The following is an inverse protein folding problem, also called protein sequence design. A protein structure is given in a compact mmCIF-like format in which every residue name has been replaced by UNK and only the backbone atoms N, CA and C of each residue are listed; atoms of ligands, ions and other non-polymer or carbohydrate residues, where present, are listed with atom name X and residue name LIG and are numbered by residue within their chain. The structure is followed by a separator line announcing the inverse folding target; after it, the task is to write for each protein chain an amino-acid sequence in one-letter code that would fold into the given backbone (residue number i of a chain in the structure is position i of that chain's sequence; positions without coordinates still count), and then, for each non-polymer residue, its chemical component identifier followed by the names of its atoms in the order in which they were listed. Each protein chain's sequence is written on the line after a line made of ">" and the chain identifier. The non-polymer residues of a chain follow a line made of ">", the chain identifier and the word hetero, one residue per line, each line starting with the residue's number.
data_IF_536154816337
#
_entry.id   IF_536154816337
#
_cell.length_a   1.000
_cell.length_b   1.000
_cell.length_c   1.000
_cell.angle_alpha   90.00
_cell.angle_beta   90.00
_cell.angle_gamma   90.00
#
_symmetry.space_group_name_H-M   'P 1'
#
loop_
_entity.id
_entity.type
_entity.pdbx_description
1 polymer ?
#
# COMPACT_ATOMS: atom_id res chain seq x y z
N UNK A 1 17.12 -18.44 18.12
CA UNK A 1 16.18 -19.74 17.27
C UNK A 1 16.40 -19.60 16.11
N UNK A 2 17.05 -20.83 15.27
CA UNK A 2 17.38 -20.57 13.77
C UNK A 2 15.95 -19.86 13.18
N UNK A 3 16.99 -19.11 11.69
CA UNK A 3 15.95 -18.60 11.33
C UNK A 3 14.84 -19.20 10.30
N UNK A 4 15.34 -20.56 9.70
CA UNK A 4 14.53 -21.55 8.97
C UNK A 4 13.02 -22.06 9.94
N UNK A 5 12.93 -21.80 11.05
CA UNK A 5 11.86 -22.67 12.11
C UNK A 5 10.50 -21.09 12.27
N UNK A 6 10.71 -20.16 12.05
CA UNK A 6 9.84 -18.91 11.70
C UNK A 6 9.38 -19.22 10.51
N UNK A 7 10.00 -19.18 9.88
CA UNK A 7 9.59 -19.03 7.82
C UNK A 7 8.39 -20.27 7.73
N UNK A 8 8.76 -21.43 8.19
CA UNK A 8 8.04 -22.52 8.45
C UNK A 8 6.91 -22.82 9.19
N UNK A 9 6.77 -21.73 10.26
CA UNK A 9 5.78 -21.37 11.02
C UNK A 9 5.01 -20.44 10.64
N UNK A 10 5.11 -19.67 9.78
CA UNK A 10 4.01 -18.76 9.16
C UNK A 10 3.32 -18.86 8.27
N UNK A 11 4.20 -19.93 7.30
CA UNK A 11 3.73 -21.31 6.09
C UNK A 11 2.83 -21.41 6.42
N UNK A 12 3.28 -22.20 7.40
CA UNK A 12 1.84 -23.62 7.72
C UNK A 12 0.55 -22.25 8.51
N UNK A 13 0.98 -21.62 8.93
CA UNK A 13 -0.25 -20.65 9.63
C UNK A 13 -1.22 -20.23 8.35
N UNK A 14 -0.80 -19.45 7.52
CA UNK A 14 -1.33 -18.76 6.51
C UNK A 14 -2.01 -20.00 5.45
N UNK A 15 -1.28 -21.33 5.53
CA UNK A 15 -1.73 -22.56 5.03
C UNK A 15 -3.48 -22.88 5.48
N UNK A 16 -3.47 -22.90 7.02
CA UNK A 16 -4.43 -23.03 8.24
C UNK A 16 -5.61 -22.09 7.38
N UNK A 17 -5.65 -20.84 7.55
CA UNK A 17 -6.13 -20.08 6.69
C UNK A 17 -6.74 -20.00 5.63
N UNK A 18 -6.20 -20.91 4.37
CA UNK A 18 -6.23 -20.59 3.39
C UNK A 18 -7.33 -20.09 2.53
N UNK A 19 -8.73 -21.57 3.34
CA UNK A 19 -9.93 -21.54 3.03
C UNK A 19 -10.83 -19.95 3.44
N UNK A 20 -10.55 -19.31 3.69
CA UNK A 20 -10.77 -17.90 4.11
C UNK A 20 -10.38 -16.87 2.96
N UNK A 21 -9.67 -17.26 2.38
CA UNK A 21 -9.52 -15.92 0.94
C UNK A 21 -10.75 -16.04 -0.41
N UNK A 22 -11.03 -16.81 -0.05
CA UNK A 22 -12.56 -17.01 -1.20
C UNK A 22 -13.93 -16.54 -0.73
N UNK A 23 -13.74 -15.48 0.53
CA UNK A 23 -14.76 -15.44 1.32
C UNK A 23 -15.34 -14.16 0.55
N UNK A 24 -16.54 -13.87 0.83
CA UNK A 24 -17.40 -12.53 0.59
C UNK A 24 -17.34 -11.83 1.89
N UNK A 25 -17.00 -10.41 1.80
CA UNK A 25 -16.50 -9.51 2.89
C UNK A 25 -18.35 -9.13 3.84
N UNK A 26 -17.56 -8.95 5.02
CA UNK A 26 -19.14 -8.98 5.48
C UNK A 26 -19.65 -7.09 5.19
N UNK A 27 -20.72 -6.96 5.88
CA UNK A 27 -21.40 -5.98 5.31
C UNK A 27 -21.68 -4.66 6.28
N UNK A 28 -21.21 -5.08 7.80
CA UNK A 28 -20.73 -4.30 8.71
C UNK A 28 -20.06 -4.95 10.03
N UNK A 29 -19.06 -4.39 10.65
CA UNK A 29 -17.99 -4.90 11.10
C UNK A 29 -18.52 -6.01 12.21
N UNK A 30 -19.43 -5.83 12.97
CA UNK A 30 -20.18 -6.84 13.83
C UNK A 30 -20.47 -8.06 13.65
N UNK A 31 -20.53 -8.02 11.40
CA UNK A 31 -20.79 -9.46 11.09
C UNK A 31 -19.56 -10.15 10.66
N UNK A 32 -18.26 -9.53 10.75
CA UNK A 32 -16.56 -10.11 10.35
C UNK A 32 -16.73 -11.71 11.66
N UNK A 33 -16.70 -12.92 10.51
CA UNK A 33 -16.63 -13.98 11.62
C UNK A 33 -15.15 -13.81 12.52
N UNK A 34 -15.63 -14.43 13.63
CA UNK A 34 -14.01 -13.96 14.73
C UNK A 34 -13.19 -14.63 13.98
N UNK A 35 -12.77 -15.83 13.41
CA UNK A 35 -11.48 -16.28 12.83
C UNK A 35 -11.26 -15.65 11.53
N UNK A 36 -12.17 -15.14 10.60
CA UNK A 36 -11.68 -14.12 10.22
C UNK A 36 -11.28 -12.88 10.51
N UNK A 37 -11.39 -11.83 11.54
CA UNK A 37 -11.18 -11.34 12.56
C UNK A 37 -9.69 -11.44 12.76
N UNK A 38 -9.86 -12.52 13.25
CA UNK A 38 -8.32 -12.95 14.11
C UNK A 38 -7.45 -13.35 12.97
N UNK A 39 -7.53 -13.90 11.70
CA UNK A 39 -6.99 -13.91 10.54
C UNK A 39 -6.25 -12.56 10.01
N UNK A 40 -6.94 -11.94 9.87
CA UNK A 40 -6.81 -10.42 9.54
C UNK A 40 -5.94 -9.65 10.19
N UNK A 41 -6.05 -9.73 11.69
CA UNK A 41 -5.00 -9.03 13.02
C UNK A 41 -3.96 -10.18 12.94
N UNK A 42 -3.69 -11.28 13.10
CA UNK A 42 -2.19 -11.69 12.58
C UNK A 42 -1.84 -11.90 11.19
N UNK A 43 -2.32 -11.02 10.24
CA UNK A 43 -1.75 -10.66 9.35
C UNK A 43 -1.32 -12.01 8.38
N UNK A 44 -2.45 -12.58 7.95
CA UNK A 44 -1.98 -14.05 7.17
C UNK A 44 -3.15 -14.31 6.07
N UNK A 45 -4.11 -12.68 6.07
CA UNK A 45 -4.86 -13.01 5.14
C UNK A 45 -5.03 -11.18 4.82
N UNK A 46 -5.78 -11.03 3.41
CA UNK A 46 -5.87 -9.73 2.86
C UNK A 46 -7.51 -9.33 3.03
N UNK A 47 -7.34 -7.79 3.51
CA UNK A 47 -8.69 -7.72 3.56
C UNK A 47 -9.82 -7.89 2.24
N UNK A 48 -11.03 -8.05 2.28
CA UNK A 48 -11.64 -8.26 1.05
C UNK A 48 -12.77 -6.50 0.92
N UNK A 49 -13.18 -5.59 1.77
CA UNK A 49 -13.58 -4.61 1.90
C UNK A 49 -13.36 -3.74 2.93
N UNK A 50 -14.24 -2.57 3.31
CA UNK A 50 -14.15 -1.65 4.22
C UNK A 50 -14.22 -1.67 5.46
N UNK A 51 -15.28 -2.50 5.39
CA UNK A 51 -15.41 -3.23 6.63
C UNK A 51 -14.15 -3.88 7.64
N UNK A 52 -13.51 -4.66 7.34
CA UNK A 52 -12.89 -5.60 7.46
C UNK A 52 -11.12 -4.69 7.47
N UNK A 53 -11.16 -3.43 6.73
CA UNK A 53 -10.53 -2.89 6.85
C UNK A 53 -10.34 -2.08 7.89
N UNK A 54 -11.68 -1.31 9.12
CA UNK A 54 -11.91 -0.61 9.47
C UNK A 54 -12.18 -0.96 10.79
N UNK A 55 -12.00 -2.99 11.15
CA UNK A 55 -11.85 -3.79 11.57
C UNK A 55 -10.84 -4.16 12.62
N UNK A 56 -9.25 -4.16 11.78
CA UNK A 56 -9.04 -3.84 11.92
C UNK A 56 -8.26 -3.46 13.21
N UNK A 57 -7.13 -3.90 14.41
CA UNK A 57 -5.93 -3.99 15.73
C UNK A 57 -5.24 -3.64 15.51
N UNK A 58 -4.99 -2.67 15.02
CA UNK A 58 -3.78 -2.16 13.99
C UNK A 58 -2.04 -2.78 15.31
N UNK A 59 -2.59 -2.23 16.40
CA UNK A 59 -1.84 -2.79 17.16
C UNK A 59 -1.39 -4.23 17.29
N UNK A 60 -2.21 -4.73 16.93
CA UNK A 60 -1.50 -6.95 16.68
C UNK A 60 -1.00 -6.84 16.14
N UNK A 61 -1.99 -6.46 14.44
CA UNK A 61 -1.49 -6.83 13.05
C UNK A 61 -0.08 -5.87 12.74
N UNK A 62 0.65 -4.56 13.49
CA UNK A 62 1.80 -4.19 13.75
C UNK A 62 2.86 -5.38 14.29
N UNK A 63 2.35 -5.87 15.17
CA UNK A 63 3.02 -6.99 16.09
C UNK A 63 3.84 -8.25 15.08
N UNK A 64 2.71 -8.49 14.65
CA UNK A 64 2.32 -9.72 13.75
C UNK A 64 3.43 -9.71 12.35
N UNK A 65 3.25 -8.57 12.06
CA UNK A 65 4.07 -8.51 10.94
C UNK A 65 5.45 -8.01 11.07
N UNK A 66 5.93 -7.06 12.38
CA UNK A 66 6.81 -7.28 12.52
C UNK A 66 7.70 -8.69 12.44
N UNK A 67 7.17 -9.39 13.39
CA UNK A 67 7.81 -10.95 13.36
C UNK A 67 7.57 -11.77 12.28
N UNK A 68 7.00 -11.33 11.29
CA UNK A 68 6.22 -12.29 9.85
C UNK A 68 7.65 -11.77 8.70
N UNK A 69 8.34 -10.50 9.11
CA UNK A 69 9.46 -10.05 8.34
C UNK A 69 10.86 -9.92 8.94
N UNK A 70 10.62 -10.44 10.34
CA UNK A 70 11.76 -10.98 10.96
C UNK A 70 12.41 -9.30 11.54
N UNK A 71 11.56 -8.51 12.04
CA UNK A 71 11.81 -7.52 12.96
C UNK A 71 11.46 -7.50 14.38
N UNK A 72 11.92 -7.24 15.19
CA UNK A 72 11.76 -7.21 16.74
C UNK A 72 10.53 -6.61 16.93
N UNK A 73 9.05 -7.28 17.21
CA UNK A 73 8.18 -7.27 17.78
C UNK A 73 7.84 -6.05 18.85
N UNK A 74 8.70 -6.20 19.75
CA UNK A 74 9.18 -6.06 21.33
C UNK A 74 9.91 -4.62 21.31
N UNK A 75 9.91 -4.65 20.09
CA UNK A 75 11.19 -3.23 19.93
C UNK A 75 10.60 -2.44 20.70
N UNK A 76 11.27 -1.34 21.10
CA UNK A 76 10.69 0.55 21.92
C UNK A 76 10.45 0.96 20.96
N UNK A 77 10.98 1.45 19.76
CA UNK A 77 10.33 1.49 18.47
C UNK A 77 8.90 1.74 18.06
N UNK A 78 8.80 0.32 18.01
CA UNK A 78 6.99 -0.04 17.81
C UNK A 78 6.28 0.41 18.59
N UNK A 79 6.66 -0.43 20.23
CA UNK A 79 5.90 -0.46 21.30
C UNK A 79 5.59 1.46 21.48
N UNK A 80 6.13 2.06 21.34
CA UNK A 80 5.96 3.63 21.56
C UNK A 80 5.05 4.14 20.68
N UNK A 81 5.42 3.63 19.29
CA UNK A 81 4.55 4.19 18.17
C UNK A 81 2.92 3.51 18.13
N UNK A 82 2.96 2.47 18.86
CA UNK A 82 1.98 1.74 19.08
C UNK A 82 0.96 2.50 20.40
N UNK A 83 1.69 2.69 21.21
CA UNK A 83 1.00 3.49 22.38
C UNK A 83 0.48 4.95 22.11
N UNK A 84 1.20 5.49 21.15
CA UNK A 84 0.61 6.53 20.63
C UNK A 84 -0.35 6.60 19.66
N UNK A 85 -0.83 5.59 19.13
CA UNK A 85 -1.90 5.58 17.75
C UNK A 85 -3.14 6.09 17.95
N UNK A 86 -3.98 6.23 19.23
CA UNK A 86 -5.00 6.67 19.35
C UNK A 86 -5.37 8.27 19.26
N UNK A 87 -3.74 8.74 19.86
CA UNK A 87 -4.31 9.95 19.26
C UNK A 87 -4.03 10.89 17.76
N UNK A 88 -4.08 9.88 16.68
CA UNK A 88 -3.98 10.07 15.64
C UNK A 88 -4.79 9.48 15.07
N UNK A 89 -5.19 10.31 13.60
CA UNK A 89 -6.46 10.12 12.97
C UNK A 89 -6.68 8.62 12.25
N UNK A 90 -7.47 8.56 11.56
CA UNK A 90 -7.14 6.45 11.15
C UNK A 90 -5.84 6.56 10.25
N UNK A 91 -6.10 7.31 9.46
CA UNK A 91 -5.51 7.04 8.05
C UNK A 91 -3.85 7.40 8.39
N UNK A 92 -3.47 8.43 9.48
CA UNK A 92 -2.32 9.11 10.26
C UNK A 92 -1.11 7.86 10.95
N UNK A 93 -2.06 6.87 11.47
CA UNK A 93 -1.44 5.45 11.99
C UNK A 93 -0.89 4.69 11.24
N UNK A 94 -1.22 4.42 9.93
CA UNK A 94 -0.73 3.73 9.51
C UNK A 94 0.69 4.44 8.76
N UNK A 95 0.89 5.58 8.73
CA UNK A 95 1.70 6.30 8.10
C UNK A 95 2.78 6.29 9.23
N UNK A 96 2.47 6.35 10.71
CA UNK A 96 2.88 6.05 11.35
C UNK A 96 4.05 4.89 11.84
N UNK A 97 2.87 3.49 11.59
CA UNK A 97 3.35 2.06 11.69
C UNK A 97 4.47 1.83 10.58
N UNK A 98 4.30 2.45 9.78
CA UNK A 98 5.13 2.25 7.97
C UNK A 98 6.59 3.01 8.47
N UNK A 99 6.42 4.23 9.13
CA UNK A 99 7.87 4.27 9.39
C UNK A 99 8.92 3.90 10.70
N UNK A 100 8.08 3.51 11.71
CA UNK A 100 8.86 3.01 12.70
C UNK A 100 9.29 1.72 12.06
N UNK A 101 8.14 0.49 11.45
CA UNK A 101 9.11 -0.56 10.49
C UNK A 101 10.40 -0.29 9.50
N UNK A 102 9.83 1.25 8.99
CA UNK A 102 11.14 1.52 8.17
C UNK A 102 12.52 1.78 9.10
N UNK A 103 12.24 2.83 10.22
CA UNK A 103 13.46 2.78 10.85
C UNK A 103 14.24 1.43 11.48
N UNK A 104 13.38 0.43 11.72
CA UNK A 104 13.54 -0.45 12.65
C UNK A 104 14.19 -1.62 11.08
N UNK A 105 14.12 -0.94 9.76
CA UNK A 105 14.68 -2.15 8.89
C UNK A 105 16.17 -1.26 8.69
N UNK A 106 16.04 0.01 8.44
CA UNK A 106 17.33 0.73 8.03
C UNK A 106 18.47 -0.17 9.10
N UNK A 107 17.96 -0.47 10.52
CA UNK A 107 19.36 -0.48 11.57
C UNK A 107 19.16 -2.40 11.36
N UNK A 108 18.57 -3.16 10.24
CA UNK A 108 18.56 -4.55 10.15
C UNK A 108 19.92 -4.57 9.34
N UNK A 109 20.39 -5.99 9.81
CA UNK A 109 21.68 -6.65 8.42
C UNK A 109 21.10 -6.77 7.37
N UNK A 110 19.89 -7.77 7.29
CA UNK A 110 19.49 -8.19 5.90
C UNK A 110 18.16 -6.69 5.74
N UNK A 111 18.37 -5.53 5.76
CA UNK A 111 17.63 -4.13 5.17
C UNK A 111 16.47 -4.87 4.21
N UNK A 112 17.29 -5.72 2.92
CA UNK A 112 16.65 -5.56 2.14
C UNK A 112 15.78 -6.90 1.47
N UNK A 113 15.69 -7.46 2.40
CA UNK A 113 15.56 -8.93 2.95
C UNK A 113 13.67 -8.72 3.56
N UNK A 114 13.96 -7.86 4.57
CA UNK A 114 12.82 -7.68 5.16
C UNK A 114 12.25 -6.24 4.57
N UNK A 115 12.46 -5.95 3.26
CA UNK A 115 11.67 -4.69 2.48
C UNK A 115 10.83 -5.67 1.43
N UNK A 116 11.95 -6.54 1.26
CA UNK A 116 11.25 -7.89 0.48
C UNK A 116 9.79 -8.33 0.93
N UNK A 117 10.03 -9.05 2.15
CA UNK A 117 8.96 -9.57 2.99
C UNK A 117 7.38 -8.89 3.35
N UNK A 118 8.27 -7.71 3.92
CA UNK A 118 6.68 -6.41 3.82
C UNK A 118 6.50 -6.54 2.39
N UNK A 119 7.59 -5.93 1.43
CA UNK A 119 6.59 -5.59 0.26
C UNK A 119 5.51 -6.85 -0.35
N UNK A 120 6.07 -8.50 -0.03
CA UNK A 120 5.07 -9.24 -0.57
C UNK A 120 4.42 -10.07 0.71
N UNK A 121 4.14 -9.16 1.60
CA UNK A 121 3.46 -9.92 2.49
C UNK A 121 1.71 -10.43 2.86
N UNK A 122 1.46 -11.41 2.93
CA UNK A 122 0.22 -11.92 3.22
C UNK A 122 -0.82 -10.99 3.40
N UNK A 123 -0.96 -9.89 4.37
CA UNK A 123 -1.40 -8.87 4.53
C UNK A 123 -1.61 -7.31 3.46
N UNK A 124 -2.61 -7.27 3.45
CA UNK A 124 -2.76 -6.43 2.37
C UNK A 124 -2.42 -4.87 3.24
N UNK A 125 -2.64 -4.72 4.16
CA UNK A 125 -2.14 -3.49 4.68
C UNK A 125 -0.51 -3.39 5.40
N UNK A 126 0.17 -4.44 5.71
CA UNK A 126 1.62 -4.62 5.29
C UNK A 126 2.23 -4.25 3.80
N UNK A 127 1.82 -4.19 3.14
CA UNK A 127 2.04 -4.13 1.75
C UNK A 127 1.46 -2.60 1.37
N UNK A 128 0.87 -2.27 1.83
CA UNK A 128 0.08 -0.62 1.86
C UNK A 128 1.54 -0.06 3.01
N UNK A 129 2.16 -0.59 3.99
CA UNK A 129 2.96 -0.26 4.58
C UNK A 129 3.80 0.14 3.39
N UNK A 130 4.65 -0.95 3.24
CA UNK A 130 5.75 -1.39 1.89
C UNK A 130 5.65 -0.06 1.26
N UNK A 131 4.15 0.31 0.38
CA UNK A 131 4.08 1.64 -0.38
C UNK A 131 4.37 2.52 0.20
N UNK A 132 4.56 2.87 1.32
CA UNK A 132 4.98 4.33 1.71
C UNK A 132 5.94 4.56 2.67
N UNK A 133 7.20 2.70 2.43
CA UNK A 133 8.37 3.08 2.21
C UNK A 133 9.07 3.97 0.89
N UNK A 134 8.13 3.81 0.11
CA UNK A 134 9.00 4.78 -1.21
C UNK A 134 9.12 6.04 -1.21
N UNK A 135 8.15 6.67 -0.31
CA UNK A 135 8.07 8.34 0.13
C UNK A 135 9.16 8.62 1.40
N UNK A 136 9.39 7.27 2.14
CA UNK A 136 10.56 7.75 2.72
C UNK A 136 12.31 7.10 3.02
N UNK A 137 12.01 6.59 1.07
CA UNK A 137 13.33 6.09 0.78
C UNK A 137 14.51 6.96 -0.11
N UNK A 138 13.95 8.44 0.22
CA UNK A 138 14.94 9.66 -0.57
C UNK A 138 15.37 9.41 -2.04
N UNK A 139 14.60 8.59 -2.40
CA UNK A 139 14.98 8.39 -3.85
C UNK A 139 14.57 9.44 -4.76
N UNK A 140 15.31 9.74 -5.79
CA UNK A 140 14.83 10.85 -7.06
C UNK A 140 13.65 10.27 -7.46
N UNK A 141 12.69 10.85 -7.91
CA UNK A 141 11.65 10.48 -9.02
C UNK A 141 11.22 9.50 -10.07
N UNK A 142 12.21 9.46 -10.48
CA UNK A 142 12.63 7.89 -11.52
C UNK A 142 12.77 6.72 -10.68
N UNK A 143 13.49 6.50 -9.68
CA UNK A 143 13.35 5.64 -8.92
C UNK A 143 12.10 5.11 -7.98
N UNK A 144 11.98 6.56 -7.35
CA UNK A 144 10.37 6.22 -6.43
C UNK A 144 9.20 5.90 -7.53
N UNK A 145 8.90 5.72 -8.91
CA UNK A 145 8.21 5.23 -9.90
C UNK A 145 8.28 3.65 -10.12
N UNK A 146 10.22 3.59 -10.48
CA UNK A 146 10.67 2.30 -10.39
C UNK A 146 9.99 1.68 -9.14
N UNK A 147 10.46 1.79 -8.15
CA UNK A 147 10.03 1.38 -6.96
C UNK A 147 8.38 0.89 -6.33
N UNK A 148 8.14 1.70 -6.61
CA UNK A 148 5.91 1.96 -6.92
C UNK A 148 5.47 1.19 -7.38
N UNK A 149 6.73 0.71 -8.58
CA UNK A 149 5.53 0.20 -9.62
C UNK A 149 5.22 -1.25 -9.43
N UNK A 150 5.58 -2.10 -8.18
CA UNK A 150 4.87 -3.19 -8.01
C UNK A 150 3.95 -3.48 -6.79
N UNK A 151 3.71 -2.11 -6.54
CA UNK A 151 2.64 -1.87 -5.62
C UNK A 151 0.78 -1.43 -6.62
N UNK A 152 1.73 -0.30 -7.59
CA UNK A 152 0.84 -0.23 -8.91
C UNK A 152 0.29 -1.18 -9.47
N UNK A 153 0.82 -2.52 -9.44
CA UNK A 153 0.28 -4.07 -10.03
C UNK A 153 -0.42 -4.32 -9.17
N UNK A 154 -0.46 -4.49 -7.90
CA UNK A 154 -0.92 -5.29 -6.88
C UNK A 154 -2.63 -5.73 -6.87
N UNK A 155 -2.44 -6.73 -6.60
CA UNK A 155 -3.62 -7.66 -7.25
C UNK A 155 -5.20 -6.94 -5.76
N UNK A 156 -4.91 -6.24 -4.89
CA UNK A 156 -5.49 -6.07 -4.20
C UNK A 156 -5.89 -4.37 -4.01
N UNK A 157 -6.75 -3.96 -3.90
CA UNK A 157 -7.13 -2.65 -4.50
C UNK A 157 -6.65 -1.81 -3.70
N UNK A 158 -6.98 -2.10 -2.13
CA UNK A 158 -6.10 -0.85 -1.10
C UNK A 158 -5.13 -0.75 -1.34
N UNK A 159 -4.07 -1.30 -1.99
CA UNK A 159 -2.51 -1.47 -2.19
C UNK A 159 -2.22 -0.44 -3.34
N UNK A 160 -2.88 -0.90 -4.18
CA UNK A 160 -3.13 0.16 -5.56
C UNK A 160 -3.76 1.55 -5.25
N UNK A 161 -4.20 1.79 -4.25
CA UNK A 161 -5.02 3.28 -3.61
C UNK A 161 -3.35 3.58 -3.16
N UNK A 162 -2.92 3.05 -2.06
CA UNK A 162 -1.77 3.88 -1.56
C UNK A 162 -0.54 3.94 -2.12
N UNK A 163 -0.32 3.32 -3.74
CA UNK A 163 0.63 3.51 -4.34
C UNK A 163 0.67 5.01 -4.67
N UNK A 164 -0.59 4.75 -5.60
CA UNK A 164 -0.52 6.13 -6.17
C UNK A 164 -0.59 7.48 -4.87
N UNK A 165 -1.08 7.30 -3.91
CA UNK A 165 -0.96 8.46 -3.27
C UNK A 165 0.71 8.45 -2.15
N UNK A 166 1.38 7.28 -2.45
CA UNK A 166 3.06 7.60 -1.82
C UNK A 166 4.12 8.19 -2.65
N UNK A 167 3.76 8.38 -4.31
CA UNK A 167 4.55 9.00 -5.04
C UNK A 167 4.07 10.50 -5.41
N UNK A 168 2.83 10.84 -4.74
CA UNK A 168 2.04 11.52 -5.87
C UNK A 168 2.50 13.42 -5.45
N UNK A 169 3.13 13.45 -4.31
CA UNK A 169 4.01 14.91 -3.42
C UNK A 169 4.85 15.19 -4.46
N UNK A 170 5.50 14.07 -4.45
CA UNK A 170 7.05 14.04 -5.80
C UNK A 170 6.85 14.69 -6.71
N UNK A 171 5.68 13.67 -7.45
CA UNK A 171 5.13 13.83 -8.46
C UNK A 171 4.46 15.33 -8.91
N UNK A 172 3.73 15.78 -7.92
CA UNK A 172 3.10 17.07 -8.10
C UNK A 172 4.88 18.35 -8.18
N UNK A 173 5.92 18.27 -7.43
CA UNK A 173 6.89 18.74 -7.21
C UNK A 173 7.86 19.04 -8.49
N UNK A 174 7.35 17.85 -9.23
CA UNK A 174 8.22 17.39 -10.13
C UNK A 174 7.29 17.08 -11.62
N UNK A 175 6.31 17.88 -11.66
CA UNK A 175 5.47 17.54 -12.77
C UNK A 175 5.97 17.26 -14.24
N UNK A 176 6.60 18.06 -14.81
CA UNK A 176 7.41 17.65 -16.47
C UNK A 176 7.75 16.11 -16.39
N UNK A 177 8.90 16.20 -15.50
CA UNK A 177 9.44 15.22 -15.63
C UNK A 177 8.74 13.76 -15.18
N UNK A 178 7.85 14.00 -14.42
CA UNK A 178 6.99 12.95 -14.11
C UNK A 178 5.95 12.50 -15.41
N UNK A 179 5.72 13.36 -15.81
CA UNK A 179 4.77 12.99 -17.35
C UNK A 179 5.62 12.60 -18.13
N UNK A 180 6.77 12.79 -18.67
CA UNK A 180 7.35 11.87 -19.54
C UNK A 180 7.98 10.65 -18.79
N UNK A 181 8.01 10.47 -17.33
CA UNK A 181 8.04 9.23 -16.98
C UNK A 181 7.21 8.32 -17.01
N UNK A 182 5.79 8.72 -16.90
CA UNK A 182 4.83 8.43 -16.64
C UNK A 182 4.20 7.85 -18.25
N UNK A 183 4.55 8.08 -19.42
CA UNK A 183 4.07 8.39 -20.77
C UNK A 183 4.70 6.38 -20.93
N UNK A 184 5.31 6.00 -21.11
CA UNK A 184 5.27 4.12 -21.28
C UNK A 184 4.35 3.55 -20.36
N UNK A 185 4.07 3.96 -18.81
CA UNK A 185 3.20 3.31 -17.81
C UNK A 185 1.77 3.54 -18.45
N UNK A 186 1.30 3.74 -19.47
CA UNK A 186 -0.03 4.24 -20.12
C UNK A 186 -0.41 3.40 -21.68
N UNK A 187 0.77 2.45 -21.99
CA UNK A 187 0.98 2.22 -23.13
C UNK A 187 1.40 0.20 -22.28
N UNK A 188 1.74 0.71 -20.90
CA UNK A 188 1.98 -0.95 -20.72
C UNK A 188 0.74 -1.87 -20.45
N UNK A 189 1.20 -3.30 -20.92
CA UNK A 189 0.16 -4.23 -20.66
C UNK A 189 -0.93 -4.47 -19.44
N UNK A 190 -0.43 -4.38 -18.13
CA UNK A 190 -0.93 -4.22 -17.12
C UNK A 190 -2.31 -3.48 -17.03
N UNK A 191 -3.43 -3.53 -16.82
CA UNK A 191 -4.43 -2.88 -16.76
C UNK A 191 -4.15 -2.25 -15.68
N UNK A 192 -3.97 -2.35 -14.36
CA UNK A 192 -3.47 -1.63 -13.15
C UNK A 192 -2.17 -0.56 -13.27
N UNK A 193 -1.44 -0.62 -14.11
CA UNK A 193 0.17 0.27 -14.26
C UNK A 193 -1.21 0.94 -15.20
N UNK A 194 -1.61 1.10 -15.79
CA UNK A 194 -1.96 2.20 -16.71
C UNK A 194 -3.39 3.04 -15.77
N UNK A 195 -3.81 2.44 -14.67
CA UNK A 195 -4.39 3.00 -14.21
C UNK A 195 -4.05 3.75 -13.13
N UNK A 196 -3.30 3.84 -12.47
CA UNK A 196 -1.97 3.93 -11.65
C UNK A 196 -1.24 5.51 -12.57
N UNK A 197 -1.13 5.52 -13.54
CA UNK A 197 -0.38 6.55 -14.55
C UNK A 197 -1.81 7.89 -14.63
N UNK A 198 -2.85 6.97 -14.76
CA UNK A 198 -4.32 8.05 -14.86
C UNK A 198 -4.62 8.15 -13.73
N UNK A 199 -4.55 7.72 -12.54
CA UNK A 199 -4.76 8.20 -11.15
C UNK A 199 -3.99 8.96 -10.58
N UNK A 200 -2.37 8.96 -10.47
CA UNK A 200 -1.54 9.35 -10.19
C UNK A 200 -1.71 10.82 -10.61
N UNK A 201 -1.87 11.41 -12.38
CA UNK A 201 -2.05 12.48 -12.72
C UNK A 201 -3.67 13.05 -12.70
N UNK A 202 -4.17 12.91 -11.85
CA UNK A 202 -5.53 13.02 -11.87
C UNK A 202 -5.18 14.55 -11.33
N UNK A 203 -6.10 15.86 -12.11
CA UNK A 203 -5.69 17.29 -11.75
C UNK A 203 -6.14 17.15 -10.26
N UNK A 204 -8.28 16.76 -10.18
CA UNK A 204 -8.60 17.07 -9.13
C UNK A 204 -8.22 15.38 -8.25
N UNK A 205 -8.00 15.17 -7.23
CA UNK A 205 -8.07 13.95 -6.34
C UNK A 205 -8.54 14.14 -5.42
N UNK A 206 -9.51 12.84 -4.27
CA UNK A 206 -9.81 13.06 -3.71
C UNK A 206 -8.68 12.63 -2.41
N UNK A 207 -8.82 13.12 -1.25
CA UNK A 207 -7.56 13.02 -0.18
C UNK A 207 -5.95 13.36 -0.49
N UNK A 208 -5.82 14.26 -1.25
CA UNK A 208 -4.39 14.55 -1.56
C UNK A 208 -4.63 15.95 -2.62
N UNK A 209 -3.75 16.83 -2.44
CA UNK A 209 -3.05 17.66 -3.33
C UNK A 209 -3.85 17.81 -4.35
N UNK A 210 -4.78 18.92 -4.82
CA UNK A 210 -4.84 19.13 -6.48
C UNK A 210 -3.60 19.50 -6.81
N UNK A 211 -3.74 19.47 -8.66
CA UNK A 211 -2.81 19.66 -9.22
C UNK A 211 -2.96 20.58 -10.00
N UNK A 212 -2.48 21.99 -9.55
CA UNK A 212 -3.28 23.38 -10.12
C UNK A 212 -2.45 23.83 -11.61
N UNK A 213 -1.16 23.25 -12.01
CA UNK A 213 -0.69 23.18 -13.36
C UNK A 213 -1.86 22.47 -14.08
N UNK A 214 -2.00 21.04 -13.89
CA UNK A 214 -3.34 20.69 -14.50
C UNK A 214 -4.90 21.06 -14.63
N UNK A 215 -5.04 21.40 -13.74
CA UNK A 215 -6.28 22.00 -14.14
C UNK A 215 -6.39 23.31 -14.77
N UNK A 216 -5.09 24.14 -14.91
CA UNK A 216 -5.01 25.24 -15.61
C UNK A 216 -4.85 24.96 -17.08
N UNK A 217 -4.22 23.56 -17.07
CA UNK A 217 -3.40 23.45 -18.25
C UNK A 217 -3.60 22.25 -18.95
N UNK A 218 -5.16 21.42 -18.87
CA UNK A 218 -5.17 20.11 -18.87
C UNK A 218 -4.61 19.64 -20.07
N UNK A 219 -4.07 20.09 -21.22
CA UNK A 219 -3.21 19.58 -22.01
C UNK A 219 -2.09 19.19 -22.13
N UNK A 220 -1.17 19.44 -20.81
CA UNK A 220 0.03 18.98 -20.70
C UNK A 220 -0.23 17.20 -20.04
N UNK A 221 -1.59 16.49 -19.82
CA UNK A 221 -1.67 15.92 -19.22
C UNK A 221 -2.38 14.87 -20.26
N UNK A 222 -2.71 15.42 -21.74
CA UNK A 222 -2.98 14.51 -22.99
C UNK A 222 -2.60 13.47 -23.85
N UNK A 223 -1.33 13.31 -23.37
CA UNK A 223 -0.51 12.40 -23.78
C UNK A 223 -0.84 10.87 -22.85
N UNK A 224 -1.24 11.09 -21.97
CA UNK A 224 -2.07 10.21 -20.99
C UNK A 224 -3.06 9.66 -20.88
N UNK A 225 -3.87 10.09 -21.11
CA UNK A 225 -5.46 10.22 -21.82
C UNK A 225 -5.40 9.29 -22.80
N UNK A 226 -4.91 9.33 -24.07
CA UNK A 226 -5.30 8.86 -25.31
C UNK A 226 -5.58 7.38 -25.20
N UNK A 227 -5.54 6.99 -24.25
CA UNK A 227 -6.15 5.09 -24.79
C UNK A 227 -7.27 4.97 -24.02
N UNK A 228 -8.05 6.02 -23.75
CA UNK A 228 -9.52 5.61 -22.85
C UNK A 228 -10.58 5.95 -24.32
N UNK A 229 -10.40 5.69 -25.49
CA UNK A 229 -11.18 5.37 -26.33
C UNK A 229 -11.34 4.16 -26.64
N UNK A 230 -11.51 3.05 -25.52
CA UNK A 230 -12.35 1.68 -25.68
C UNK A 230 -13.45 1.42 -25.17
N UNK A 231 -14.99 1.14 -25.29
CA UNK A 231 -16.16 1.21 -24.93
C UNK A 231 -16.03 0.59 -23.66
N UNK A 232 -16.73 1.00 -23.04
CA UNK A 232 -17.05 0.33 -21.59
C UNK A 232 -16.76 0.39 -20.28
N UNK A 233 -16.92 1.29 -19.42
CA UNK A 233 -17.15 1.55 -17.97
C UNK A 233 -17.43 2.82 -17.55
N UNK A 234 -18.75 2.55 -17.16
CA UNK A 234 -19.22 4.05 -16.36
C UNK A 234 -18.36 4.61 -15.22
N UNK A 235 -17.78 5.23 -15.33
CA UNK A 235 -17.76 6.35 -14.36
C UNK A 235 -16.87 8.08 -15.24
N UNK A 236 -18.03 8.29 -15.83
CA UNK A 236 -17.56 9.67 -16.29
C UNK A 236 -18.35 10.92 -15.02
N UNK A 237 -17.14 11.41 -15.01
CA UNK A 237 -17.61 12.22 -13.93
C UNK A 237 -15.91 13.05 -13.21
N UNK A 238 -15.33 14.30 -13.53
CA UNK A 238 -15.49 15.45 -14.57
C UNK A 238 -14.58 15.58 -14.69
N UNK A 239 -13.71 16.62 -15.64
CA UNK A 239 -13.13 17.72 -15.99
C UNK A 239 -13.10 18.73 -14.66
#
# INVERSE_FOLDING_TARGET
>A
MAPGTEVASLAAAIEAVEHLKTRKGAFRIALIPPEVLRALNDGLIETVNLNEFLALELPQLARSVAGHIGLDAASERLVDTLAMLSAFKPMQRHGHIARALYDLAALHDERDAVAHRLATHASDVARCWAAQWVTLSQLPLAGQLEAVRRFAADPHFGVREIAWMAVRDAVVGSLDEALALLQPWVRDDDPNIRRFASELTRPRGVWCAQIEALKAEPWHALPLLERKRSKYHVYQSAL
#
